data_IF_233935192273
#
_entry.id   IF_233935192273
#
_cell.length_a   1.000
_cell.length_b   1.000
_cell.length_c   1.000
_cell.angle_alpha   90.00
_cell.angle_beta   90.00
_cell.angle_gamma   90.00
#
_symmetry.space_group_name_H-M   'P 1'
#
loop_
_entity.id
_entity.type
_entity.pdbx_description
1 polymer ?
#
# COMPACT_ATOMS: atom_id res chain seq x y z
N UNK A 1 -11.69 12.94 -78.95
CA UNK A 1 -12.84 11.87 -78.22
C UNK A 1 -11.87 11.28 -77.86
N UNK A 2 -11.93 10.00 -77.27
CA UNK A 2 -10.88 9.22 -76.37
C UNK A 2 -9.45 9.40 -75.78
N UNK A 3 -10.21 9.32 -74.45
CA UNK A 3 -10.62 8.37 -73.50
C UNK A 3 -9.25 8.17 -72.10
N UNK A 4 -9.34 8.27 -71.35
CA UNK A 4 -8.49 7.81 -70.38
C UNK A 4 -8.93 6.46 -69.45
N UNK A 5 -8.21 5.86 -69.21
CA UNK A 5 -8.36 4.21 -68.39
C UNK A 5 -7.65 4.89 -67.32
N UNK A 6 -8.34 5.38 -66.37
CA UNK A 6 -8.04 5.12 -65.10
C UNK A 6 -7.65 3.79 -64.13
N UNK A 7 -6.64 3.32 -63.78
CA UNK A 7 -6.11 2.02 -63.23
C UNK A 7 -6.62 2.81 -61.65
N UNK A 8 -7.60 2.42 -61.09
CA UNK A 8 -7.29 1.98 -60.16
C UNK A 8 -7.46 0.48 -59.17
N UNK A 9 -6.47 -0.01 -59.19
CA UNK A 9 -6.06 -1.13 -57.97
C UNK A 9 -6.35 -0.61 -56.64
N UNK A 10 -7.36 -0.93 -55.90
CA UNK A 10 -7.74 -0.29 -54.57
C UNK A 10 -6.80 -1.80 -53.67
N UNK A 11 -5.76 -1.72 -53.28
CA UNK A 11 -5.58 -2.58 -52.24
C UNK A 11 -5.56 -3.03 -51.08
N UNK A 12 -6.95 -2.61 -50.40
CA UNK A 12 -7.63 -2.79 -49.31
C UNK A 12 -6.33 -3.69 -48.14
N UNK A 13 -5.52 -3.01 -47.78
CA UNK A 13 -4.76 -3.32 -46.35
C UNK A 13 -5.64 -3.68 -45.63
N UNK A 14 -5.72 -4.90 -44.81
CA UNK A 14 -6.13 -4.96 -43.62
C UNK A 14 -5.49 -5.03 -42.69
N UNK A 15 -5.53 -4.18 -41.81
CA UNK A 15 -4.41 -3.89 -40.37
C UNK A 15 -5.19 -5.07 -39.51
N UNK A 16 -4.91 -5.84 -39.28
CA UNK A 16 -4.99 -6.83 -38.52
C UNK A 16 -4.10 -5.85 -36.77
N UNK A 17 -4.99 -5.21 -36.10
CA UNK A 17 -4.60 -5.12 -35.16
C UNK A 17 -4.25 -6.57 -34.16
N UNK A 18 -3.30 -6.83 -33.63
CA UNK A 18 -3.00 -7.89 -32.57
C UNK A 18 -2.76 -7.29 -31.50
N UNK A 19 -3.54 -6.85 -31.12
CA UNK A 19 -3.75 -6.03 -29.47
C UNK A 19 -2.96 -7.62 -28.55
N UNK A 20 -1.63 -7.82 -28.88
CA UNK A 20 -1.28 -8.81 -27.55
C UNK A 20 -1.71 -8.81 -26.28
N UNK A 21 -2.42 -8.95 -25.43
CA UNK A 21 -2.85 -9.21 -24.02
C UNK A 21 -1.53 -9.15 -23.03
N UNK A 22 -0.42 -8.15 -23.13
CA UNK A 22 0.37 -7.75 -21.98
C UNK A 22 -0.49 -7.54 -20.61
N UNK A 23 0.07 -7.99 -20.24
CA UNK A 23 -1.23 -8.00 -18.44
C UNK A 23 -0.56 -6.33 -18.22
N UNK A 24 -0.96 -5.45 -17.96
CA UNK A 24 -0.45 -3.86 -17.49
C UNK A 24 0.58 -4.49 -16.38
N UNK A 25 1.66 -3.75 -16.29
CA UNK A 25 2.33 -3.89 -14.94
C UNK A 25 1.97 -3.68 -13.74
N UNK A 26 2.37 -4.18 -12.40
CA UNK A 26 1.46 -3.67 -10.98
C UNK A 26 2.11 -2.27 -11.05
N UNK A 27 0.81 -2.37 -10.34
CA UNK A 27 1.09 -0.89 -9.46
C UNK A 27 1.39 -0.47 -8.04
N UNK A 28 2.07 0.38 -7.78
CA UNK A 28 3.27 0.51 -6.85
C UNK A 28 2.28 0.09 -5.12
N UNK A 29 0.64 0.09 -5.19
CA UNK A 29 0.38 -1.15 -4.36
C UNK A 29 0.16 -2.09 -4.30
N UNK A 30 0.15 -2.61 -5.72
CA UNK A 30 -0.18 -4.26 -5.91
C UNK A 30 1.42 -4.77 -5.50
N UNK A 31 2.37 -3.90 -6.26
CA UNK A 31 4.19 -4.21 -5.46
C UNK A 31 4.33 -4.19 -3.97
N UNK A 32 3.40 -2.89 -3.01
CA UNK A 32 3.69 -3.07 -1.20
C UNK A 32 2.84 -4.19 -0.99
N UNK A 33 1.59 -4.63 -1.63
CA UNK A 33 1.09 -5.95 -1.32
C UNK A 33 1.54 -7.03 -1.67
N UNK A 34 2.57 -7.00 -2.39
CA UNK A 34 3.34 -8.50 -2.96
C UNK A 34 4.36 -8.40 -1.69
N UNK A 35 4.89 -7.61 -1.93
CA UNK A 35 6.23 -7.18 -0.41
C UNK A 35 5.49 -7.82 0.68
N UNK A 36 4.67 -7.65 1.36
CA UNK A 36 3.94 -8.12 2.77
C UNK A 36 3.43 -9.08 2.67
N UNK A 37 3.06 -9.59 2.05
CA UNK A 37 2.59 -11.17 1.94
C UNK A 37 4.37 -11.85 1.89
N UNK A 38 5.27 -11.51 0.32
CA UNK A 38 6.48 -12.25 0.56
C UNK A 38 7.39 -12.49 1.75
N UNK A 39 7.34 -11.17 2.56
CA UNK A 39 8.15 -11.25 3.74
C UNK A 39 7.42 -12.23 4.96
N UNK A 40 6.01 -12.30 4.95
CA UNK A 40 4.91 -13.00 5.78
C UNK A 40 4.87 -11.82 7.19
N UNK A 41 4.70 -11.10 6.80
CA UNK A 41 4.44 -9.96 7.62
C UNK A 41 3.52 -10.49 8.95
N UNK A 42 2.96 -11.28 9.07
CA UNK A 42 2.57 -11.69 10.70
C UNK A 42 3.90 -12.00 11.79
N UNK A 43 4.61 -12.58 10.79
CA UNK A 43 6.12 -12.63 11.51
C UNK A 43 6.69 -11.57 12.53
N UNK A 44 6.00 -10.57 11.35
CA UNK A 44 7.05 -8.65 12.31
C UNK A 44 6.07 -8.89 13.49
N UNK A 45 7.45 -8.25 14.19
CA UNK A 45 6.92 -7.32 15.27
C UNK A 45 5.32 -6.99 15.43
N UNK A 46 4.85 -6.66 16.73
CA UNK A 46 3.72 -6.18 16.99
C UNK A 46 4.23 -4.89 17.44
N UNK A 47 3.67 -3.29 17.10
CA UNK A 47 4.09 -2.32 17.64
C UNK A 47 4.23 -2.17 19.31
N UNK A 48 4.50 -1.28 19.63
CA UNK A 48 4.72 -1.00 21.12
C UNK A 48 3.23 -0.66 21.78
N UNK A 49 2.87 -1.16 22.64
CA UNK A 49 1.57 -1.31 23.13
C UNK A 49 0.53 -1.83 22.67
N UNK A 50 0.81 -2.68 21.20
CA UNK A 50 -0.36 -3.98 20.70
C UNK A 50 0.43 -4.85 20.55
N UNK A 51 0.69 -5.81 21.66
CA UNK A 51 1.64 -6.51 22.02
C UNK A 51 0.31 -8.01 21.57
N UNK A 52 -0.90 -7.71 22.12
CA UNK A 52 -1.98 -8.70 21.31
C UNK A 52 -3.38 -8.06 20.58
N UNK A 53 -3.98 -8.15 20.18
CA UNK A 53 -5.21 -7.30 19.42
C UNK A 53 -5.78 -6.28 20.34
N UNK A 54 -5.85 -4.96 20.60
CA UNK A 54 -6.50 -4.29 20.76
C UNK A 54 -7.68 -3.53 20.16
N UNK A 55 -9.33 -3.42 20.90
CA UNK A 55 -10.02 -2.67 20.68
C UNK A 55 -9.99 -1.39 20.42
N UNK A 56 -10.57 -0.79 19.10
CA UNK A 56 -10.20 0.70 18.50
C UNK A 56 -11.43 1.14 18.37
N UNK A 57 -11.39 2.15 19.27
CA UNK A 57 -12.62 3.39 19.08
C UNK A 57 -12.28 4.51 18.01
N UNK A 58 -11.36 4.30 17.55
CA UNK A 58 -10.61 5.39 16.37
C UNK A 58 -11.11 4.62 14.89
N UNK A 59 -11.05 5.75 13.51
CA UNK A 59 -11.36 5.19 12.47
C UNK A 59 -11.01 4.14 11.93
N UNK A 60 -11.51 3.66 10.97
CA UNK A 60 -11.00 2.36 10.39
C UNK A 60 -11.32 0.95 10.72
N UNK A 61 -11.38 0.84 11.97
CA UNK A 61 -11.79 -1.18 12.44
C UNK A 61 -12.60 -0.87 14.01
N UNK A 62 -13.51 -1.98 14.53
CA UNK A 62 -13.67 -1.98 15.77
C UNK A 62 -12.39 -2.82 16.75
N UNK A 63 -11.56 -3.29 16.22
CA UNK A 63 -10.10 -3.91 16.96
C UNK A 63 -9.02 -3.90 15.29
N UNK A 64 -7.92 -3.68 16.12
CA UNK A 64 -6.90 -3.77 15.64
C UNK A 64 -5.45 -4.49 15.87
N UNK A 65 -4.70 -5.05 14.56
CA UNK A 65 -3.87 -5.54 15.38
C UNK A 65 -2.41 -4.58 14.47
N UNK A 66 -1.45 -4.34 15.20
CA UNK A 66 -0.51 -3.47 14.43
C UNK A 66 0.77 -3.90 14.96
N UNK A 67 1.66 -4.00 13.24
CA UNK A 67 2.62 -4.55 13.06
C UNK A 67 4.08 -3.76 12.74
N UNK A 68 5.19 -4.22 12.85
CA UNK A 68 6.70 -3.27 12.88
C UNK A 68 7.14 -3.85 11.58
N UNK A 69 7.81 -3.52 10.20
CA UNK A 69 9.28 -3.92 10.04
C UNK A 69 10.57 -4.04 11.29
N UNK A 70 11.56 -4.89 11.01
CA UNK A 70 12.41 -4.93 11.33
C UNK A 70 13.27 -3.68 11.61
N UNK A 71 13.19 -2.59 10.52
CA UNK A 71 13.76 -1.16 10.56
C UNK A 71 13.47 -0.51 11.77
N UNK A 72 12.18 -0.46 11.96
CA UNK A 72 11.44 0.00 13.42
C UNK A 72 11.28 -0.25 14.26
N UNK A 73 11.35 -2.08 14.52
CA UNK A 73 11.58 -2.80 15.61
C UNK A 73 13.41 -2.01 16.39
N UNK A 74 14.33 -2.06 15.11
CA UNK A 74 15.98 -1.92 15.44
C UNK A 74 15.68 -0.17 16.02
N UNK A 75 15.09 0.98 15.70
CA UNK A 75 15.31 1.79 16.05
C UNK A 75 14.63 1.96 17.07
N UNK A 76 13.43 1.41 17.52
CA UNK A 76 12.96 1.39 18.65
C UNK A 76 14.03 0.45 19.89
N UNK A 77 14.53 -0.18 19.63
CA UNK A 77 15.43 -0.86 20.38
C UNK A 77 16.54 -0.58 20.55
N UNK A 78 17.25 0.60 19.95
CA UNK A 78 18.22 0.95 20.08
C UNK A 78 17.83 2.30 21.30
N UNK A 79 16.74 2.67 21.24
CA UNK A 79 16.37 3.58 22.21
C UNK A 79 17.40 5.31 22.07
N UNK A 80 17.60 5.39 20.90
CA UNK A 80 18.44 6.64 20.69
C UNK A 80 17.00 7.61 20.30
N UNK A 81 16.78 8.82 20.32
CA UNK A 81 16.34 10.34 20.35
C UNK A 81 16.13 9.83 18.80
N UNK A 82 14.82 10.19 18.71
CA UNK A 82 14.68 10.52 16.67
C UNK A 82 13.67 11.34 16.18
N UNK A 83 13.83 12.30 15.43
CA UNK A 83 12.79 12.87 14.85
C UNK A 83 11.95 12.91 13.55
N UNK A 84 12.19 11.28 12.76
CA UNK A 84 11.75 10.86 11.92
C UNK A 84 12.25 9.32 11.89
N UNK A 85 11.26 8.36 11.57
CA UNK A 85 11.45 7.02 10.95
C UNK A 85 12.45 6.85 10.37
N UNK A 86 13.05 6.04 10.17
CA UNK A 86 14.41 5.57 9.00
C UNK A 86 13.57 5.06 7.71
N UNK A 87 14.26 5.26 6.77
CA UNK A 87 14.03 5.17 5.43
C UNK A 87 13.46 3.55 5.47
N UNK A 88 12.38 2.95 5.02
CA UNK A 88 12.41 1.73 4.94
C UNK A 88 11.37 1.27 5.94
N UNK A 89 10.92 2.22 7.07
CA UNK A 89 9.86 1.72 8.35
C UNK A 89 8.97 1.56 7.44
N UNK A 90 7.81 0.61 7.78
CA UNK A 90 6.88 -0.18 7.52
C UNK A 90 6.02 -0.37 8.65
N UNK A 91 4.54 0.11 8.80
CA UNK A 91 3.56 -0.13 9.61
C UNK A 91 2.28 -0.86 9.20
N UNK A 92 2.03 -2.00 9.60
CA UNK A 92 0.65 -2.65 8.94
C UNK A 92 -0.39 -2.50 9.98
N UNK A 93 -1.41 -2.54 9.27
CA UNK A 93 -2.80 -2.26 10.37
C UNK A 93 -3.32 -3.03 9.88
N UNK A 94 -3.72 -4.44 10.63
CA UNK A 94 -5.01 -5.38 10.02
C UNK A 94 -6.29 -4.41 11.22
N UNK A 95 -7.26 -4.00 10.02
CA UNK A 95 -8.78 -4.32 11.29
C UNK A 95 -9.76 -5.13 11.26
N UNK A 96 -10.38 -4.98 12.24
CA UNK A 96 -11.69 -6.44 12.55
C UNK A 96 -12.53 -6.00 12.72
N UNK A 97 -14.10 -6.65 12.46
CA UNK A 97 -15.20 -6.32 12.94
C UNK A 97 -15.52 -6.78 14.14
N UNK A 98 -16.37 -6.28 14.89
CA UNK A 98 -16.62 -6.71 16.23
C UNK A 98 -17.00 -8.74 16.13
N UNK A 99 -17.04 -9.41 15.44
CA UNK A 99 -16.85 -10.56 15.81
C UNK A 99 -15.99 -11.69 15.45
N UNK A 100 -14.71 -10.10 14.68
CA UNK A 100 -13.43 -11.33 14.90
C UNK A 100 -13.10 -11.08 13.46
N UNK A 101 -13.77 -10.82 12.26
CA UNK A 101 -13.72 -11.11 10.99
C UNK A 101 -12.30 -9.99 10.02
N UNK A 102 -11.35 -10.42 9.70
CA UNK A 102 -10.83 -9.31 9.08
C UNK A 102 -11.36 -8.02 7.91
N UNK A 103 -11.31 -7.51 8.37
CA UNK A 103 -12.14 -6.49 7.31
C UNK A 103 -11.14 -5.44 6.31
N UNK A 104 -9.95 -4.82 6.91
CA UNK A 104 -9.04 -3.99 6.21
C UNK A 104 -7.74 -4.45 6.33
N UNK A 105 -6.91 -4.18 5.50
CA UNK A 105 -5.23 -4.40 6.07
C UNK A 105 -4.83 -2.85 5.54
N UNK A 106 -4.30 -1.60 6.05
CA UNK A 106 -3.83 -0.57 6.05
C UNK A 106 -2.12 -0.60 6.25
N UNK A 107 -1.70 -0.15 4.87
CA UNK A 107 -0.05 0.34 5.47
C UNK A 107 0.51 1.41 5.11
N UNK A 108 1.25 1.45 6.14
CA UNK A 108 2.38 2.85 5.00
C UNK A 108 3.87 2.46 5.26
N UNK A 109 4.29 2.83 4.47
CA UNK A 109 6.21 2.74 4.32
C UNK A 109 6.37 3.88 3.92
N UNK A 110 7.70 4.17 4.61
CA UNK A 110 8.71 5.44 4.72
C UNK A 110 9.37 5.10 3.14
N UNK A 111 9.50 5.95 2.06
CA UNK A 111 9.85 5.64 1.01
C UNK A 111 10.99 7.15 1.07
N UNK A 112 12.09 7.33 0.29
CA UNK A 112 13.38 8.33 0.27
C UNK A 112 12.26 9.62 0.26
N UNK A 113 11.38 9.24 -0.81
CA UNK A 113 10.76 10.63 -0.65
C UNK A 113 9.28 11.22 -0.07
N UNK A 114 9.59 9.90 0.80
CA UNK A 114 8.01 10.39 2.01
C UNK A 114 7.27 9.16 2.46
N UNK A 115 6.48 9.23 3.02
CA UNK A 115 5.36 8.10 3.23
C UNK A 115 4.30 7.96 2.14
N UNK A 116 4.43 6.56 1.76
CA UNK A 116 3.75 5.92 0.80
C UNK A 116 2.44 5.21 1.48
N UNK A 117 0.72 5.24 1.11
CA UNK A 117 -0.02 4.67 1.78
C UNK A 117 -0.75 3.28 0.90
N UNK A 118 -1.22 2.80 1.75
CA UNK A 118 -2.29 1.83 0.59
C UNK A 118 -3.06 1.07 2.08
N UNK A 119 -4.33 0.90 1.08
CA UNK A 119 -5.71 0.23 2.22
C UNK A 119 -5.89 -0.49 1.33
N UNK A 120 -6.11 -1.96 1.87
CA UNK A 120 -6.56 -2.84 1.12
C UNK A 120 -7.79 -3.91 1.84
N UNK A 121 -8.94 -4.09 1.21
CA UNK A 121 -10.53 -4.63 1.25
C UNK A 121 -10.32 -5.84 0.48
N UNK A 122 -9.86 -6.19 -0.44
CA UNK A 122 -9.98 -7.23 -1.51
C UNK A 122 -8.49 -7.94 -1.08
N UNK A 123 -8.19 -8.77 -0.55
CA UNK A 123 -7.25 -9.32 -0.36
C UNK A 123 -6.64 -10.62 -1.39
N UNK A 124 -7.50 -11.05 -1.79
CA UNK A 124 -6.97 -12.17 -3.23
C UNK A 124 -6.20 -11.06 -4.31
N UNK A 125 -6.70 -9.84 -4.61
CA UNK A 125 -5.78 -9.50 -6.04
C UNK A 125 -4.72 -8.62 -5.58
N UNK A 126 -4.83 -8.25 -4.48
CA UNK A 126 -3.41 -6.98 -3.48
C UNK A 126 -4.23 -5.53 -4.67
N UNK A 127 -5.36 -5.37 -4.97
CA UNK A 127 -5.79 -4.14 -5.40
C UNK A 127 -6.00 -2.97 -4.13
N UNK A 128 -5.40 -1.96 -4.10
CA UNK A 128 -5.85 -0.77 -3.04
C UNK A 128 -6.97 -0.47 -3.43
N UNK A 129 -7.67 -0.11 -2.44
CA UNK A 129 -8.60 1.14 -2.75
C UNK A 129 -8.42 2.44 -2.52
N UNK A 130 -7.54 3.12 -1.37
CA UNK A 130 -6.58 4.02 -2.33
C UNK A 130 -4.91 3.69 -1.58
N UNK A 131 -4.56 4.77 -2.60
CA UNK A 131 -2.98 4.53 -2.33
C UNK A 131 -2.28 5.87 -2.69
N UNK A 132 -1.20 5.80 -2.72
CA UNK A 132 -0.01 7.09 -2.93
C UNK A 132 0.05 7.84 -1.58
N UNK A 133 -0.19 9.39 -1.76
CA UNK A 133 -0.55 10.19 -0.87
C UNK A 133 -1.50 10.75 -0.68
N UNK A 134 -2.60 10.03 0.10
CA UNK A 134 -3.90 10.55 0.04
C UNK A 134 -4.41 11.91 0.99
N UNK A 135 -4.54 12.69 0.50
CA UNK A 135 -4.94 14.28 1.47
C UNK A 135 -5.71 13.27 2.63
N UNK A 136 -6.59 12.78 2.38
CA UNK A 136 -7.15 12.20 3.90
C UNK A 136 -6.96 11.45 5.14
N UNK A 137 -5.77 10.84 4.50
CA UNK A 137 -5.09 10.05 5.45
C UNK A 137 -3.96 10.42 6.06
N UNK A 138 -3.16 11.89 5.37
CA UNK A 138 -2.08 12.74 5.81
C UNK A 138 -2.92 13.29 7.24
N UNK A 139 -3.82 14.11 6.65
CA UNK A 139 -4.64 15.05 7.33
C UNK A 139 -4.80 14.37 8.63
N UNK A 140 -5.59 13.23 8.87
CA UNK A 140 -5.73 12.65 10.25
C UNK A 140 -4.47 12.10 10.64
N UNK A 141 -3.08 11.57 9.86
CA UNK A 141 -1.82 11.47 10.49
C UNK A 141 -1.19 12.58 10.98
N UNK A 142 -1.26 13.55 10.85
CA UNK A 142 -0.34 14.81 10.58
C UNK A 142 0.30 14.89 11.94
N UNK A 143 -0.83 14.93 12.66
CA UNK A 143 -0.30 15.34 14.29
C UNK A 143 0.59 13.91 14.83
N UNK A 144 0.65 12.88 14.52
CA UNK A 144 1.73 11.57 15.01
C UNK A 144 3.25 11.90 15.15
N UNK A 145 3.96 10.92 15.64
CA UNK A 145 5.54 11.01 15.00
C UNK A 145 5.16 10.35 13.81
N UNK A 146 5.50 11.47 13.11
CA UNK A 146 6.32 10.99 11.71
C UNK A 146 5.34 10.26 11.04
N UNK A 147 3.94 11.10 11.06
CA UNK A 147 2.95 10.37 10.84
C UNK A 147 2.08 8.70 11.38
N UNK A 148 2.97 8.43 12.46
CA UNK A 148 2.39 7.19 13.35
C UNK A 148 1.29 7.92 14.30
N UNK A 149 0.40 7.11 14.39
CA UNK A 149 -0.48 7.50 15.77
C UNK A 149 -0.94 6.17 16.82
N UNK A 150 -0.12 5.40 16.34
CA UNK A 150 -0.19 4.27 17.50
C UNK A 150 1.10 3.92 18.66
N UNK A 151 2.16 4.48 18.16
CA UNK A 151 2.86 4.46 18.99
C UNK A 151 3.81 5.87 18.94
N UNK A 152 5.00 6.08 19.78
CA UNK A 152 5.57 7.27 20.03
C UNK A 152 7.78 6.94 19.35
N UNK A 153 8.27 7.77 18.92
CA UNK A 153 9.48 7.86 18.94
C UNK A 153 10.12 6.97 20.21
N UNK A 154 11.00 6.66 20.28
CA UNK A 154 12.12 6.42 20.93
C UNK A 154 12.47 7.65 21.41
N UNK A 155 12.49 7.74 23.14
CA UNK A 155 13.20 8.84 23.79
C UNK A 155 13.91 8.75 24.59
#
# INVERSE_FOLDING_TARGET
>A
MTSARLFLTFCSAVAFTLSCGADAPPSEAQLLWQRIQNENYHTFQRAPGHDTRQPSNTAHAEAVDIYINSVMANAIAAGNPIDTWPADSLVIKEGYTTDGTLDSIAVINKRQHGWYWAKYIEFETGNAVASGTPFNCIGCHNSGDDFIRSFDFPH
#
